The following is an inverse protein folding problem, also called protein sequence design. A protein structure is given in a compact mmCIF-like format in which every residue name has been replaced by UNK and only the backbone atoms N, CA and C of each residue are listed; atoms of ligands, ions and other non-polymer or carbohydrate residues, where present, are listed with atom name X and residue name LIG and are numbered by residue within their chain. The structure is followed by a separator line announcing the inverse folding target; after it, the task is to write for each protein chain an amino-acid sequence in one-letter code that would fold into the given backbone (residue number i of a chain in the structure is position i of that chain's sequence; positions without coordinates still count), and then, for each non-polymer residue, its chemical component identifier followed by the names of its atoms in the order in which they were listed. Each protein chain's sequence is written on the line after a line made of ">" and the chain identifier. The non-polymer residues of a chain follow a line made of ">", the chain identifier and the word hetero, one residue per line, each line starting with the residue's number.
data_IF_894141113618
#
_entry.id   IF_894141113618
#
_cell.length_a   1.000
_cell.length_b   1.000
_cell.length_c   1.000
_cell.angle_alpha   90.00
_cell.angle_beta   90.00
_cell.angle_gamma   90.00
#
_symmetry.space_group_name_H-M   'P 1'
#
loop_
_entity.id
_entity.type
_entity.pdbx_description
1 polymer ?
#
# COMPACT_ATOMS: atom_id res chain seq x y z
N UNK A 1 5.31 8.47 -17.73
CA UNK A 1 4.46 8.29 -17.41
C UNK A 1 3.24 8.95 -16.63
N UNK A 2 4.01 8.78 -15.05
CA UNK A 2 4.15 9.72 -14.47
C UNK A 2 3.76 11.07 -14.50
N UNK A 3 4.78 11.88 -15.37
CA UNK A 3 4.73 12.92 -16.47
C UNK A 3 3.22 13.22 -16.44
N UNK A 4 2.57 12.51 -17.08
CA UNK A 4 1.28 12.66 -17.56
C UNK A 4 0.42 12.42 -16.70
N UNK A 5 0.83 12.22 -15.30
CA UNK A 5 -0.19 12.03 -13.88
C UNK A 5 0.14 13.29 -12.86
N UNK A 6 1.35 13.66 -13.09
CA UNK A 6 2.05 14.98 -12.75
C UNK A 6 1.03 16.45 -13.24
N UNK A 7 1.07 16.25 -14.86
CA UNK A 7 0.38 17.15 -15.38
C UNK A 7 -1.15 17.13 -15.61
N UNK A 8 -1.66 16.15 -15.48
CA UNK A 8 -3.26 15.68 -15.16
C UNK A 8 -3.64 16.45 -13.70
N UNK A 9 -2.81 16.24 -12.88
CA UNK A 9 -2.98 16.68 -11.22
C UNK A 9 -2.96 18.39 -11.37
N UNK A 10 -2.03 18.69 -12.57
CA UNK A 10 -1.52 20.35 -12.17
C UNK A 10 -2.46 21.00 -13.02
N UNK A 11 -3.40 20.52 -13.50
CA UNK A 11 -4.64 20.83 -14.31
C UNK A 11 -5.69 21.77 -13.82
N UNK A 12 -6.04 21.19 -11.88
CA UNK A 12 -6.78 21.81 -11.57
C UNK A 12 -7.01 21.14 -9.96
N UNK A 13 -7.27 21.62 -9.17
CA UNK A 13 -7.14 21.20 -7.90
C UNK A 13 -8.16 20.03 -7.84
N UNK A 14 -9.13 19.93 -8.47
CA UNK A 14 -10.24 18.65 -8.12
C UNK A 14 -9.20 17.54 -8.73
N UNK A 15 -8.60 17.84 -9.69
CA UNK A 15 -7.71 16.32 -9.90
C UNK A 15 -6.94 15.93 -9.23
N UNK A 16 -5.87 16.76 -8.78
CA UNK A 16 -5.35 16.93 -7.32
C UNK A 16 -5.55 15.76 -6.11
N UNK A 17 -7.10 16.54 -5.83
CA UNK A 17 -8.03 16.01 -4.63
C UNK A 17 -8.39 14.83 -5.05
N UNK A 18 -8.98 14.35 -6.10
CA UNK A 18 -8.89 12.80 -6.73
C UNK A 18 -7.61 11.49 -6.34
N UNK A 19 -6.72 12.30 -6.97
CA UNK A 19 -5.83 11.40 -6.38
C UNK A 19 -5.53 11.08 -4.76
N UNK A 20 -5.47 12.45 -4.22
CA UNK A 20 -5.24 12.42 -2.98
C UNK A 20 -6.58 11.52 -1.30
N UNK A 21 -7.89 12.05 -2.50
CA UNK A 21 -8.99 10.49 -2.11
C UNK A 21 -8.91 9.40 -2.03
N UNK A 22 -8.21 8.73 -3.60
CA UNK A 22 -8.07 7.54 -3.99
C UNK A 22 -6.55 7.02 -2.99
N UNK A 23 -5.73 7.87 -2.66
CA UNK A 23 -4.40 7.67 -1.79
C UNK A 23 -4.85 7.12 -0.55
N UNK A 24 -5.79 8.16 0.31
CA UNK A 24 -6.56 7.72 1.46
C UNK A 24 -7.38 6.82 1.85
N UNK A 25 -8.22 6.56 0.77
CA UNK A 25 -9.04 5.48 0.69
C UNK A 25 -8.40 3.83 0.84
N UNK A 26 -7.40 4.08 -0.14
CA UNK A 26 -6.47 2.83 -0.28
C UNK A 26 -5.95 2.42 1.12
N UNK A 27 -5.42 3.28 1.40
CA UNK A 27 -4.62 3.47 2.78
C UNK A 27 -5.84 3.16 4.15
N UNK A 28 -7.46 3.87 3.98
CA UNK A 28 -7.90 3.67 5.32
C UNK A 28 -8.95 1.99 5.25
N UNK A 29 -8.92 1.29 3.47
CA UNK A 29 -9.52 -0.13 4.12
C UNK A 29 -8.24 -0.69 3.53
N UNK A 30 -6.94 -0.79 3.66
CA UNK A 30 -6.18 -1.56 3.95
C UNK A 30 -5.54 -2.15 5.31
N UNK A 31 -5.12 -0.77 6.05
CA UNK A 31 -5.01 -0.76 7.37
C UNK A 31 -6.42 -1.35 8.11
N UNK A 32 -7.35 -0.86 8.12
CA UNK A 32 -8.90 -1.22 8.60
C UNK A 32 -8.73 -2.99 8.06
N UNK A 33 -8.28 -3.80 7.09
CA UNK A 33 -8.32 -5.25 6.69
C UNK A 33 -7.39 -5.85 7.64
N UNK A 34 -6.05 -4.96 7.48
CA UNK A 34 -4.92 -5.61 8.25
C UNK A 34 -5.37 -5.88 9.66
N UNK A 35 -6.02 -4.59 10.02
CA UNK A 35 -6.47 -4.51 11.73
C UNK A 35 -6.97 -5.30 12.07
N UNK A 36 -8.60 -5.57 11.44
CA UNK A 36 -9.58 -6.84 11.54
C UNK A 36 -8.40 -8.20 11.39
N UNK A 37 -8.14 -8.60 10.44
CA UNK A 37 -7.50 -9.72 10.04
C UNK A 37 -6.39 -10.24 11.16
N UNK A 38 -5.66 -9.64 11.30
CA UNK A 38 -4.41 -9.57 12.04
C UNK A 38 -5.18 -10.05 13.78
N UNK A 39 -6.26 -9.27 14.10
CA UNK A 39 -7.08 -9.69 15.55
C UNK A 39 -8.06 -10.83 15.35
N UNK A 40 -8.18 -11.54 14.41
CA UNK A 40 -8.85 -13.14 13.74
C UNK A 40 -7.89 -13.99 13.49
N UNK A 41 -6.67 -13.49 14.09
CA UNK A 41 -5.73 -15.05 14.27
C UNK A 41 -5.62 -15.62 14.97
N UNK A 42 -5.73 -14.74 16.01
CA UNK A 42 -6.25 -15.06 18.07
C UNK A 42 -4.95 -14.52 18.75
N UNK A 43 -4.41 -15.52 20.27
CA UNK A 43 -3.20 -15.25 20.68
C UNK A 43 -1.95 -15.11 19.85
N UNK A 44 -1.14 -14.44 20.41
CA UNK A 44 0.31 -14.79 20.07
C UNK A 44 1.00 -15.89 20.24
N UNK A 45 0.81 -16.49 19.47
CA UNK A 45 1.48 -17.76 19.34
C UNK A 45 2.45 -18.44 18.17
N UNK A 46 3.63 -19.23 18.27
CA UNK A 46 4.39 -19.11 16.94
C UNK A 46 4.19 -19.77 15.75
N UNK A 47 2.37 -19.76 16.13
CA UNK A 47 1.95 -19.75 14.41
C UNK A 47 1.43 -18.54 13.87
N UNK A 48 0.92 -17.83 14.82
CA UNK A 48 0.68 -16.33 14.78
C UNK A 48 1.79 -15.65 14.30
N UNK A 49 2.97 -15.72 15.18
CA UNK A 49 4.08 -15.01 14.68
C UNK A 49 4.29 -15.37 13.45
N UNK A 50 4.43 -16.38 13.30
CA UNK A 50 4.90 -16.91 11.59
C UNK A 50 4.50 -16.61 10.62
N UNK A 51 3.07 -16.29 10.74
CA UNK A 51 1.56 -15.75 9.82
C UNK A 51 2.21 -14.47 10.18
N UNK A 52 2.70 -13.26 11.00
CA UNK A 52 2.54 -12.12 10.97
C UNK A 52 3.82 -11.67 9.80
N UNK A 53 5.14 -12.40 9.79
CA UNK A 53 6.46 -12.64 9.62
C UNK A 53 5.94 -12.52 8.05
N UNK A 54 5.40 -13.44 7.57
CA UNK A 54 5.18 -13.71 6.44
C UNK A 54 4.47 -12.54 5.81
N UNK A 55 3.29 -11.96 6.29
CA UNK A 55 2.42 -10.77 6.14
C UNK A 55 3.92 -9.22 5.81
N UNK A 56 4.40 -9.10 6.86
CA UNK A 56 5.35 -7.93 6.89
C UNK A 56 7.14 -8.53 5.92
N UNK A 57 7.07 -9.78 5.49
CA UNK A 57 7.97 -10.28 4.70
C UNK A 57 7.55 -9.59 3.23
N UNK A 58 6.43 -10.01 3.19
CA UNK A 58 5.55 -9.86 1.73
C UNK A 58 5.72 -8.40 1.35
N UNK A 59 4.91 -7.38 2.64
CA UNK A 59 4.99 -5.72 2.36
C UNK A 59 6.34 -5.49 2.20
N UNK A 60 7.33 -6.08 3.42
CA UNK A 60 8.64 -5.53 2.87
C UNK A 60 9.27 -5.57 1.95
N UNK A 61 8.92 -6.68 1.12
CA UNK A 61 9.45 -6.85 -0.65
C UNK A 61 8.75 -6.07 -1.21
N UNK A 62 7.72 -5.72 -1.11
CA UNK A 62 6.82 -4.92 -1.88
C UNK A 62 7.01 -3.26 -1.65
N UNK A 63 7.33 -2.94 -0.63
CA UNK A 63 8.43 -1.70 -0.42
C UNK A 63 9.17 -1.44 -1.28
N UNK A 64 10.25 -2.45 -1.11
CA UNK A 64 11.39 -2.45 -1.93
C UNK A 64 11.35 -2.42 -3.67
N UNK A 65 10.58 -2.92 -3.85
CA UNK A 65 9.91 -2.61 -5.48
C UNK A 65 9.53 -1.53 -5.74
N UNK A 66 8.56 -0.82 -4.77
CA UNK A 66 7.88 0.32 -4.68
C UNK A 66 8.66 1.71 -4.78
N UNK A 67 9.90 1.32 -3.69
CA UNK A 67 11.09 2.77 -4.11
C UNK A 67 12.04 2.25 -5.25
N UNK A 68 11.95 0.94 -5.80
CA UNK A 68 13.03 0.95 -6.43
C UNK A 68 12.19 1.43 -7.80
N UNK A 69 10.76 1.22 -8.06
CA UNK A 69 9.92 1.42 -9.36
C UNK A 69 9.98 3.30 -8.66
N UNK A 70 9.87 3.76 -7.37
CA UNK A 70 9.88 5.66 -7.77
C UNK A 70 11.00 6.00 -7.84
N UNK A 71 12.23 5.71 -7.36
CA UNK A 71 13.20 6.35 -7.85
C UNK A 71 13.83 6.22 -9.50
N UNK A 72 13.22 4.89 -10.25
CA UNK A 72 13.15 4.53 -11.65
C UNK A 72 12.57 5.23 -12.00
N UNK A 73 11.04 5.63 -11.91
CA UNK A 73 9.99 6.58 -12.88
C UNK A 73 9.85 8.09 -12.52
N UNK A 74 10.13 8.29 -11.55
CA UNK A 74 9.66 10.24 -10.64
C UNK A 74 11.40 11.13 -11.20
N UNK A 75 11.24 11.49 -11.90
CA UNK A 75 12.00 12.17 -12.00
C UNK A 75 11.87 13.68 -11.17
N UNK A 76 13.00 14.64 -10.92
CA UNK A 76 13.35 15.45 -10.28
C UNK A 76 11.93 17.07 -10.33
N UNK A 77 11.81 16.83 -11.14
CA UNK A 77 11.15 18.23 -11.54
C UNK A 77 9.59 17.44 -11.70
N UNK A 78 9.43 16.94 -10.84
CA UNK A 78 7.61 16.16 -10.46
C UNK A 78 7.31 16.97 -9.13
N UNK A 79 6.39 17.90 -9.40
CA UNK A 79 5.46 18.71 -8.66
C UNK A 79 5.02 18.04 -7.27
N UNK A 80 4.14 17.35 -7.70
CA UNK A 80 3.31 16.36 -6.42
C UNK A 80 4.25 14.86 -6.51
N UNK A 81 5.20 15.05 -6.52
CA UNK A 81 6.48 13.67 -6.31
C UNK A 81 6.19 12.71 -4.97
N UNK A 82 5.70 14.15 -3.81
CA UNK A 82 4.84 13.55 -2.61
C UNK A 82 3.90 12.54 -2.38
N UNK A 83 2.95 13.12 -3.47
CA UNK A 83 1.35 12.34 -3.65
C UNK A 83 2.05 10.93 -3.87
N UNK A 84 2.77 10.96 -5.38
CA UNK A 84 3.21 9.65 -5.56
C UNK A 84 4.17 8.67 -5.17
N UNK A 85 4.57 8.82 -3.89
CA UNK A 85 5.11 8.27 -3.10
C UNK A 85 4.24 8.01 -2.30
N UNK A 86 3.27 8.91 -1.63
CA UNK A 86 2.36 8.19 -0.79
C UNK A 86 1.58 7.00 -1.07
N UNK A 87 0.76 7.12 -2.64
CA UNK A 87 0.39 6.39 -3.07
C UNK A 87 1.21 5.04 -3.34
N UNK A 88 2.68 4.72 -3.66
CA UNK A 88 3.38 3.73 -4.13
C UNK A 88 3.33 3.56 -2.58
N UNK A 89 3.22 3.69 -1.15
CA UNK A 89 3.60 3.72 0.23
C UNK A 89 1.89 2.74 0.52
N UNK A 90 0.87 3.37 0.09
CA UNK A 90 -0.60 2.56 0.38
C UNK A 90 -1.07 1.40 -0.91
N UNK A 91 -0.20 1.38 -1.76
CA UNK A 91 -0.22 0.00 -2.28
C UNK A 91 0.62 -1.11 -1.69
N UNK A 92 1.70 -0.61 -1.28
CA UNK A 92 2.25 -1.61 -0.33
C UNK A 92 1.54 -2.06 1.21
N UNK A 93 0.81 -1.17 1.79
CA UNK A 93 -0.29 -1.58 2.37
C UNK A 93 -1.72 -2.38 1.87
N UNK A 94 -1.72 -2.24 0.75
CA UNK A 94 -2.74 -2.95 -0.11
C UNK A 94 -2.30 -4.37 -0.05
N UNK A 95 -0.96 -4.67 -0.78
CA UNK A 95 -1.03 -5.86 -0.57
C UNK A 95 -0.56 -6.58 -0.19
N UNK A 96 -0.67 -5.78 1.68
CA UNK A 96 0.02 -6.49 2.80
C UNK A 96 -1.17 -7.18 3.19
N UNK A 97 -2.65 -6.00 2.87
CA UNK A 97 -3.69 -6.36 3.28
C UNK A 97 -4.49 -7.39 2.68
N UNK A 98 -3.89 -7.74 1.23
CA UNK A 98 -4.80 -9.04 -0.04
C UNK A 98 -4.17 -10.37 0.64
N UNK A 99 -2.86 -10.21 0.69
CA UNK A 99 -2.23 -11.27 1.30
C UNK A 99 -2.18 -11.88 2.71
N UNK A 100 -2.50 -10.87 3.62
CA UNK A 100 -3.35 -11.57 4.56
C UNK A 100 -4.91 -11.71 4.78
N UNK A 101 -5.82 -11.04 4.38
CA UNK A 101 -6.64 -12.33 3.69
C UNK A 101 -6.82 -13.26 2.90
N UNK A 102 -5.74 -13.57 1.98
CA UNK A 102 -5.36 -14.72 1.02
C UNK A 102 -5.31 -16.22 3.16
N UNK A 103 -4.14 -15.53 3.25
CA UNK A 103 -3.82 -15.91 4.58
C UNK A 103 -4.55 -16.56 5.06
N UNK A 104 -5.48 -16.01 5.65
CA UNK A 104 -7.04 -15.88 6.70
C UNK A 104 -7.88 -16.94 6.25
N UNK A 105 -8.17 -16.52 4.99
CA UNK A 105 -8.92 -17.98 3.96
C UNK A 105 -8.58 -19.37 3.92
N UNK A 106 -6.93 -19.48 3.44
CA UNK A 106 -6.34 -20.60 3.51
C UNK A 106 -5.55 -21.27 4.73
N UNK A 107 -6.09 -20.57 5.84
CA UNK A 107 -5.68 -21.25 7.41
C UNK A 107 -6.56 -21.40 7.84
N UNK A 108 -7.74 -20.96 8.07
CA UNK A 108 -8.70 -20.33 8.76
C UNK A 108 -9.94 -20.48 8.47
N UNK A 109 -10.43 -21.02 7.14
CA UNK A 109 -11.93 -21.43 6.85
C UNK A 109 -11.85 -22.42 5.81
#
# INVERSE_FOLDING_TARGET
>A
MIDVLNNWMLQSSQNFNIIVGITVFIYAISIGTLFLITRKFGRSDERTEAINLKIVSTMFTTQIIMNALFISWVDSHIDFFRQVFILFQGITFLVGAIYALKLYKDDFR
#
